data_IF_558741616443
#
_entry.id   IF_558741616443
#
_cell.length_a   1.000
_cell.length_b   1.000
_cell.length_c   1.000
_cell.angle_alpha   90.00
_cell.angle_beta   90.00
_cell.angle_gamma   90.00
#
_symmetry.space_group_name_H-M   'P 1'
#
loop_
_entity.id
_entity.type
_entity.pdbx_description
1 polymer ?
#
# COMPACT_ATOMS: atom_id res chain seq x y z
N UNK A 1 48.92 -1.80 -46.84
CA UNK A 1 48.61 -0.77 -45.67
C UNK A 1 48.49 -1.23 -44.41
N UNK A 2 48.72 -1.21 -43.39
CA UNK A 2 48.24 -1.66 -42.14
C UNK A 2 47.17 -0.56 -41.39
N UNK A 3 46.29 -1.07 -40.66
CA UNK A 3 45.34 -0.52 -40.47
C UNK A 3 45.88 0.83 -39.36
N UNK A 4 45.03 1.55 -38.32
CA UNK A 4 45.71 2.79 -37.28
C UNK A 4 45.02 1.67 -36.40
N UNK A 5 46.02 1.82 -35.14
CA UNK A 5 45.36 1.31 -33.93
C UNK A 5 44.20 2.03 -32.99
N UNK A 6 43.00 1.47 -33.31
CA UNK A 6 42.01 2.07 -32.40
C UNK A 6 42.58 2.80 -30.95
N UNK A 7 42.45 3.79 -30.21
CA UNK A 7 42.81 4.70 -28.96
C UNK A 7 42.32 3.54 -27.74
N UNK A 8 43.02 3.25 -26.99
CA UNK A 8 42.88 2.32 -25.32
C UNK A 8 41.51 3.43 -24.70
N UNK A 9 40.54 2.69 -24.55
CA UNK A 9 39.61 3.07 -23.57
C UNK A 9 40.04 3.54 -22.09
N UNK A 10 39.64 4.46 -21.39
CA UNK A 10 39.41 4.46 -20.12
C UNK A 10 38.90 3.12 -18.96
N UNK A 11 39.11 2.44 -18.28
CA UNK A 11 39.16 1.38 -17.40
C UNK A 11 38.13 2.06 -16.46
N UNK A 12 36.72 1.18 -16.14
CA UNK A 12 35.94 1.32 -15.45
C UNK A 12 35.83 2.44 -14.38
N UNK A 13 37.01 2.52 -13.65
CA UNK A 13 37.45 3.15 -12.43
C UNK A 13 38.23 4.27 -12.72
N UNK A 14 38.40 4.39 -13.90
CA UNK A 14 39.42 5.54 -14.29
C UNK A 14 38.92 7.29 -14.39
N UNK A 15 37.38 7.50 -14.46
CA UNK A 15 37.09 8.99 -14.63
C UNK A 15 36.20 9.24 -13.14
N UNK A 16 36.15 8.38 -11.95
CA UNK A 16 35.55 8.55 -10.78
C UNK A 16 36.55 8.84 -9.64
N UNK A 17 37.06 10.01 -9.41
CA UNK A 17 38.25 10.42 -8.43
C UNK A 17 36.80 11.36 -7.37
N UNK A 18 36.18 10.35 -6.82
CA UNK A 18 35.27 11.07 -6.70
C UNK A 18 35.39 11.52 -4.60
N UNK A 19 36.86 11.78 -4.35
CA UNK A 19 37.24 12.16 -3.45
C UNK A 19 37.84 13.29 -3.82
N UNK A 20 37.98 14.10 -4.85
CA UNK A 20 37.94 15.51 -5.21
C UNK A 20 36.60 16.04 -5.52
N UNK A 21 35.47 15.68 -4.83
CA UNK A 21 34.35 16.79 -4.60
C UNK A 21 34.59 17.50 -3.71
N UNK A 22 34.59 18.73 -3.35
CA UNK A 22 34.85 19.56 -2.33
C UNK A 22 33.15 19.90 -1.82
N UNK A 23 33.11 18.85 -0.59
CA UNK A 23 31.24 19.37 -0.01
C UNK A 23 31.35 20.84 0.14
N UNK A 24 29.92 21.09 -0.62
CA UNK A 24 29.52 22.44 -0.72
C UNK A 24 29.16 22.71 1.04
N UNK A 25 29.72 23.83 1.80
CA UNK A 25 29.19 24.14 3.63
C UNK A 25 27.88 24.81 3.43
N UNK A 26 27.27 24.62 4.69
CA UNK A 26 26.05 24.66 4.95
C UNK A 26 25.88 26.46 4.89
N UNK A 27 27.41 27.37 4.40
CA UNK A 27 27.05 28.68 4.13
C UNK A 27 26.66 28.89 2.89
N UNK A 28 27.50 28.29 1.77
CA UNK A 28 26.85 28.09 0.54
C UNK A 28 25.73 27.57 0.07
N UNK A 29 25.15 26.48 1.56
CA UNK A 29 23.34 26.44 0.75
C UNK A 29 22.19 27.66 1.21
N UNK A 30 23.30 28.50 2.05
CA UNK A 30 22.17 29.81 2.44
C UNK A 30 22.03 30.65 1.33
N UNK A 31 22.91 30.79 0.80
CA UNK A 31 23.02 31.92 -0.25
C UNK A 31 22.59 31.50 -1.67
N UNK A 32 21.69 30.46 -1.71
CA UNK A 32 20.64 30.12 -2.74
C UNK A 32 19.09 30.20 -2.43
N UNK A 33 18.68 30.73 -1.18
CA UNK A 33 17.73 30.93 -0.82
C UNK A 33 17.30 32.82 -1.88
N UNK A 34 17.17 32.49 -3.15
CA UNK A 34 16.84 34.10 -3.47
C UNK A 34 14.79 33.83 -3.96
N UNK A 35 14.70 35.04 -2.80
CA UNK A 35 13.27 35.12 -2.81
C UNK A 35 13.20 36.48 -2.49
N UNK A 36 13.64 37.14 -3.63
CA UNK A 36 13.33 38.66 -3.45
C UNK A 36 12.14 39.36 -3.24
N UNK A 37 11.62 39.46 -1.67
CA UNK A 37 11.06 40.53 -1.51
C UNK A 37 9.61 40.13 -0.92
N UNK A 38 9.74 40.16 0.70
CA UNK A 38 8.82 40.33 1.48
C UNK A 38 9.90 40.63 2.81
N UNK A 39 9.85 41.98 3.19
CA UNK A 39 10.65 42.30 4.47
C UNK A 39 9.30 43.47 4.74
N UNK A 40 8.49 42.77 5.95
CA UNK A 40 7.70 43.50 6.88
C UNK A 40 7.31 42.61 7.88
N UNK A 41 8.28 42.28 9.13
CA UNK A 41 7.95 41.58 9.86
C UNK A 41 7.93 42.35 11.39
N UNK A 42 7.04 42.60 12.11
CA UNK A 42 7.17 43.32 13.63
C UNK A 42 6.61 41.75 14.86
N UNK A 43 8.18 41.87 14.73
CA UNK A 43 8.11 41.56 16.93
C UNK A 43 7.31 40.93 17.45
N UNK A 44 7.92 39.43 18.14
CA UNK A 44 7.60 38.49 18.98
C UNK A 44 7.61 39.14 20.07
N UNK A 45 6.86 39.35 21.67
CA UNK A 45 7.90 38.96 23.01
C UNK A 45 7.96 37.74 23.55
N UNK A 46 9.33 37.59 24.22
CA UNK A 46 9.34 36.37 24.95
C UNK A 46 8.51 36.67 25.96
N UNK A 47 8.32 35.54 26.12
CA UNK A 47 7.87 34.48 27.76
C UNK A 47 8.11 33.75 27.94
N UNK A 48 9.77 33.51 28.68
CA UNK A 48 9.96 32.61 29.08
C UNK A 48 9.76 33.05 30.78
N UNK A 49 8.73 32.25 31.47
CA UNK A 49 8.20 32.03 33.13
C UNK A 49 7.00 31.59 33.75
N UNK A 50 7.43 30.50 34.04
CA UNK A 50 6.90 30.25 35.63
C UNK A 50 6.83 28.85 35.58
N UNK A 51 7.07 28.24 37.22
CA UNK A 51 6.46 27.47 37.59
C UNK A 51 7.09 26.15 37.19
N UNK A 52 8.51 25.21 37.82
CA UNK A 52 8.76 23.74 38.46
C UNK A 52 7.75 23.61 39.65
N UNK A 53 7.37 22.53 39.71
CA UNK A 53 7.15 21.69 41.21
C UNK A 53 5.79 21.07 41.34
N UNK A 54 5.47 19.93 41.29
CA UNK A 54 4.83 18.81 42.24
C UNK A 54 5.17 17.49 41.59
N UNK A 55 6.11 16.80 42.36
CA UNK A 55 6.30 15.06 42.53
C UNK A 55 4.92 14.77 43.67
N UNK A 56 3.53 13.65 43.83
CA UNK A 56 3.68 12.28 44.63
C UNK A 56 2.91 11.40 43.70
N UNK A 57 3.84 10.19 44.01
CA UNK A 57 3.11 8.98 44.59
C UNK A 57 1.93 8.65 43.92
N UNK A 58 1.75 7.41 43.21
CA UNK A 58 1.09 5.60 44.09
C UNK A 58 -0.53 5.54 44.25
N UNK A 59 -0.93 4.83 43.76
CA UNK A 59 -2.08 4.01 44.06
C UNK A 59 -2.52 2.73 43.02
N UNK A 60 -2.32 1.34 43.19
CA UNK A 60 -2.80 0.35 42.67
C UNK A 60 -4.81 0.49 42.88
N UNK A 61 -5.20 0.23 41.84
CA UNK A 61 -6.72 -0.78 41.00
C UNK A 61 -7.18 -0.59 42.17
N UNK A 62 -8.69 -0.79 42.13
CA UNK A 62 -9.48 -2.15 41.69
C UNK A 62 -10.47 -2.48 40.45
N UNK A 63 -10.38 -3.83 39.93
CA UNK A 63 -11.54 -4.35 39.26
C UNK A 63 -12.96 -4.41 40.04
N UNK A 64 -14.03 -4.09 39.23
CA UNK A 64 -15.22 -4.96 39.89
C UNK A 64 -16.23 -5.22 38.36
N UNK A 65 -17.25 -6.04 38.68
CA UNK A 65 -17.56 -7.21 37.69
C UNK A 65 -19.33 -7.76 37.64
N UNK A 66 -19.29 -8.51 36.55
CA UNK A 66 -21.21 -8.79 36.33
C UNK A 66 -22.00 -7.82 35.60
N UNK A 67 -22.25 -8.55 34.24
CA UNK A 67 -23.20 -9.46 34.20
C UNK A 67 -22.98 -10.07 33.00
N UNK A 68 -23.53 -11.87 32.94
CA UNK A 68 -24.11 -11.86 32.00
C UNK A 68 -25.42 -11.92 31.27
N UNK A 69 -25.48 -12.28 29.95
CA UNK A 69 -26.91 -12.82 29.12
C UNK A 69 -26.14 -13.33 27.79
N UNK A 70 -26.72 -14.34 27.97
CA UNK A 70 -26.28 -15.68 26.81
C UNK A 70 -27.09 -15.07 25.72
N UNK A 71 -26.31 -15.66 24.53
CA UNK A 71 -26.82 -15.93 23.11
C UNK A 71 -27.00 -14.59 21.89
N UNK A 72 -26.28 -14.70 21.35
CA UNK A 72 -26.33 -14.63 19.61
C UNK A 72 -25.50 -14.75 19.23
N UNK A 73 -25.47 -15.58 18.16
CA UNK A 73 -24.38 -16.75 17.09
C UNK A 73 -22.84 -15.74 16.95
N UNK A 74 -21.75 -16.83 17.30
CA UNK A 74 -20.31 -15.81 16.80
C UNK A 74 -20.35 -15.79 15.50
N UNK A 75 -20.46 -14.64 14.37
CA UNK A 75 -20.55 -14.22 13.59
C UNK A 75 -18.73 -14.65 13.05
N UNK A 76 -18.17 -14.92 12.07
CA UNK A 76 -16.69 -15.23 11.90
C UNK A 76 -15.64 -14.11 12.44
N UNK A 77 -15.43 -14.32 13.59
CA UNK A 77 -14.39 -12.98 14.11
C UNK A 77 -13.30 -13.36 13.33
N UNK A 78 -13.19 -12.86 12.31
CA UNK A 78 -11.99 -12.03 11.87
C UNK A 78 -11.01 -11.43 12.63
N UNK A 79 -10.12 -11.86 12.85
CA UNK A 79 -9.05 -11.61 13.35
C UNK A 79 -8.70 -9.91 13.46
N UNK A 80 -8.06 -9.94 14.82
CA UNK A 80 -7.58 -9.19 15.56
C UNK A 80 -7.20 -7.82 15.16
N UNK A 81 -8.19 -6.83 15.25
CA UNK A 81 -7.61 -5.30 14.52
C UNK A 81 -6.48 -4.79 14.58
N UNK A 82 -5.26 -5.02 15.68
CA UNK A 82 -3.99 -5.01 16.14
C UNK A 82 -3.09 -5.27 15.42
N UNK A 83 -3.26 -6.15 14.35
CA UNK A 83 -2.01 -6.99 13.72
C UNK A 83 -1.47 -5.88 12.57
N UNK A 84 -2.13 -5.05 12.34
CA UNK A 84 -1.72 -4.08 10.77
C UNK A 84 -1.76 -2.45 11.15
N UNK A 85 -1.09 -2.30 12.32
CA UNK A 85 -0.71 -1.08 12.85
C UNK A 85 0.84 -0.58 12.05
N UNK A 86 0.26 0.00 11.08
CA UNK A 86 1.68 0.93 10.67
C UNK A 86 2.34 1.45 11.16
N UNK A 87 3.82 0.95 11.10
CA UNK A 87 4.36 1.46 12.12
C UNK A 87 4.79 3.25 11.97
N UNK A 88 3.86 3.70 11.95
CA UNK A 88 4.25 5.05 11.06
C UNK A 88 3.13 5.73 12.49
N UNK A 89 3.18 6.55 13.54
CA UNK A 89 2.90 7.17 14.40
C UNK A 89 1.70 8.37 13.58
N UNK A 90 0.73 8.17 12.91
CA UNK A 90 -0.25 9.20 12.47
C UNK A 90 -0.72 10.13 13.20
N UNK A 91 -0.47 9.58 14.82
CA UNK A 91 -0.54 10.93 15.40
C UNK A 91 0.10 11.84 16.14
N UNK A 92 0.95 12.03 14.90
CA UNK A 92 1.93 13.15 14.68
C UNK A 92 1.29 14.21 15.14
N UNK A 93 1.57 15.33 15.47
CA UNK A 93 1.29 16.88 15.85
C UNK A 93 1.39 17.43 14.53
N UNK A 94 2.28 16.89 14.15
CA UNK A 94 2.51 17.46 12.24
C UNK A 94 1.50 16.91 10.86
N UNK A 95 0.72 16.09 11.23
CA UNK A 95 0.03 15.40 10.57
C UNK A 95 -1.23 16.38 10.42
N UNK A 96 -1.69 16.19 9.27
CA UNK A 96 -2.77 17.53 8.36
C UNK A 96 -4.43 17.16 9.34
N UNK A 97 -4.23 15.53 9.00
CA UNK A 97 -5.28 15.09 10.03
C UNK A 97 -6.12 15.28 11.89
N UNK A 98 -4.77 15.80 12.50
CA UNK A 98 -4.93 16.71 13.82
C UNK A 98 -5.46 17.99 13.67
N UNK A 99 -4.82 18.51 12.95
CA UNK A 99 -5.92 19.74 12.57
C UNK A 99 -6.98 19.90 12.10
N UNK A 100 -7.84 18.71 11.50
CA UNK A 100 -9.10 18.86 11.43
C UNK A 100 -9.71 18.26 12.21
N UNK A 101 -9.61 17.47 13.31
CA UNK A 101 -10.75 17.01 14.27
C UNK A 101 -10.71 18.29 15.19
N UNK A 102 -9.43 19.07 15.50
CA UNK A 102 -9.65 20.39 16.21
C UNK A 102 -10.51 21.76 15.63
N UNK A 103 -10.52 21.68 14.12
CA UNK A 103 -11.75 22.52 13.19
C UNK A 103 -12.65 21.89 13.15
N UNK A 104 -13.14 20.61 13.37
CA UNK A 104 -14.50 20.21 13.49
C UNK A 104 -15.34 20.30 14.25
N UNK A 105 -14.13 20.61 15.94
CA UNK A 105 -15.44 20.96 17.21
C UNK A 105 -15.15 22.19 17.25
N UNK A 106 -14.96 23.01 16.45
CA UNK A 106 -15.39 24.48 16.57
C UNK A 106 -16.08 24.71 15.49
N UNK A 107 -16.74 24.08 14.67
CA UNK A 107 -17.59 24.14 13.12
C UNK A 107 -19.21 23.66 13.30
N UNK A 108 -19.74 23.74 13.55
CA UNK A 108 -21.32 23.47 13.70
C UNK A 108 -21.39 23.65 12.13
N UNK A 109 -20.97 23.06 11.43
CA UNK A 109 -21.50 23.03 9.68
C UNK A 109 -22.32 21.81 9.23
N UNK A 110 -23.24 21.72 8.79
CA UNK A 110 -23.94 20.55 8.42
C UNK A 110 -23.59 19.90 6.99
N UNK A 111 -22.14 19.84 6.91
CA UNK A 111 -21.66 18.91 5.51
C UNK A 111 -20.17 18.43 5.54
N UNK A 112 -20.04 17.23 5.20
CA UNK A 112 -19.14 16.12 5.55
C UNK A 112 -17.96 16.80 4.80
N UNK A 113 -16.93 17.62 5.43
CA UNK A 113 -15.52 17.78 4.74
C UNK A 113 -14.89 16.74 4.71
N UNK A 114 -14.81 16.09 3.35
CA UNK A 114 -14.31 15.08 2.65
C UNK A 114 -12.95 15.47 2.62
N UNK A 115 -12.09 14.89 3.20
CA UNK A 115 -10.44 14.82 3.29
C UNK A 115 -9.44 14.61 2.21
N UNK A 116 -9.40 16.31 1.73
CA UNK A 116 -8.76 16.57 0.56
C UNK A 116 -6.99 15.96 0.83
N UNK A 117 -6.98 14.40 0.40
CA UNK A 117 -6.07 13.76 0.14
C UNK A 117 -5.01 15.25 -0.31
N UNK A 118 -3.93 15.57 0.39
CA UNK A 118 -2.88 16.67 -0.07
C UNK A 118 -1.84 16.13 -1.08
N UNK A 119 -1.88 16.12 -2.40
CA UNK A 119 -0.87 15.56 -3.37
C UNK A 119 0.58 15.90 -2.66
N UNK A 120 1.38 14.70 -2.90
CA UNK A 120 2.85 14.56 -2.49
C UNK A 120 3.45 15.72 -2.87
N UNK A 121 4.35 16.08 -2.96
CA UNK A 121 5.64 16.74 -3.06
C UNK A 121 6.50 15.69 -4.10
N UNK A 122 7.32 16.10 -5.03
CA UNK A 122 8.50 15.85 -6.14
C UNK A 122 8.91 14.62 -5.35
N UNK A 123 9.69 15.49 -4.37
CA UNK A 123 10.58 14.94 -3.30
C UNK A 123 10.27 13.51 -2.82
N UNK A 124 8.40 13.47 -2.19
CA UNK A 124 8.36 12.96 -1.20
C UNK A 124 7.58 12.01 -2.38
N UNK A 125 7.02 12.06 -3.55
CA UNK A 125 6.67 11.02 -4.78
C UNK A 125 8.51 10.02 -5.01
N UNK A 126 9.26 10.57 -5.20
CA UNK A 126 10.50 10.00 -5.39
C UNK A 126 10.89 9.23 -4.07
N UNK A 127 10.71 9.28 -2.88
CA UNK A 127 10.99 8.30 -1.38
C UNK A 127 10.01 7.50 -1.65
N UNK A 128 8.68 7.86 -2.26
CA UNK A 128 7.94 6.73 -2.18
C UNK A 128 7.99 5.80 -3.21
N UNK A 129 8.63 5.91 -4.59
CA UNK A 129 9.35 4.92 -5.44
C UNK A 129 9.86 4.19 -4.87
N UNK A 130 11.33 4.47 -4.65
CA UNK A 130 12.11 4.50 -3.87
C UNK A 130 12.17 3.37 -2.52
N UNK A 131 11.07 3.61 -1.60
CA UNK A 131 10.32 2.75 -0.74
C UNK A 131 9.85 1.51 -1.47
N UNK A 132 9.04 1.53 -2.22
CA UNK A 132 8.14 0.67 -3.13
C UNK A 132 8.96 -0.35 -3.57
N UNK A 133 10.22 -0.06 -4.44
CA UNK A 133 11.13 -0.32 -4.81
C UNK A 133 11.80 -1.39 -4.25
N UNK A 134 12.26 -0.53 -3.37
CA UNK A 134 12.82 -1.49 -1.90
C UNK A 134 12.61 -2.44 -1.17
N UNK A 135 11.05 -2.39 -0.97
CA UNK A 135 10.39 -3.08 -0.38
C UNK A 135 9.95 -4.73 -1.38
N UNK A 136 9.79 -3.89 -2.54
CA UNK A 136 9.53 -5.28 -3.53
C UNK A 136 10.74 -6.07 -3.83
N UNK A 137 11.98 -5.45 -4.00
CA UNK A 137 13.30 -6.25 -4.06
C UNK A 137 13.87 -6.93 -2.30
N UNK A 138 13.00 -6.60 -1.20
CA UNK A 138 13.45 -7.55 -0.15
C UNK A 138 12.45 -9.00 -0.22
N UNK A 139 11.53 -8.46 -0.43
CA UNK A 139 10.42 -9.52 -0.84
C UNK A 139 10.76 -10.82 -1.90
N UNK A 140 11.14 -10.40 -2.85
CA UNK A 140 11.68 -10.94 -4.05
C UNK A 140 12.95 -11.67 -3.75
N UNK A 141 14.14 -11.03 -2.81
CA UNK A 141 15.24 -11.51 -2.43
C UNK A 141 15.06 -12.34 -0.97
N UNK A 142 13.82 -12.32 -0.34
CA UNK A 142 13.47 -13.67 0.90
C UNK A 142 12.90 -14.56 0.13
N UNK A 143 12.02 -14.36 -1.00
CA UNK A 143 11.11 -14.83 -1.84
C UNK A 143 12.77 -16.08 -2.18
N UNK A 144 13.52 -15.87 -3.10
CA UNK A 144 14.25 -16.30 -3.53
C UNK A 144 15.48 -17.16 -2.78
N UNK A 145 15.50 -16.56 -1.61
CA UNK A 145 16.39 -17.50 -0.15
C UNK A 145 15.51 -18.50 0.17
N UNK A 146 14.26 -18.37 0.24
CA UNK A 146 13.49 -19.38 0.71
C UNK A 146 13.77 -20.72 -0.11
N UNK A 147 13.55 -20.41 -1.21
CA UNK A 147 13.29 -21.57 -2.66
C UNK A 147 15.08 -22.01 -3.24
N UNK A 148 16.04 -21.59 -2.25
CA UNK A 148 17.18 -22.19 -2.71
C UNK A 148 18.76 -21.47 -1.76
N UNK A 149 18.40 -20.80 -1.79
CA UNK A 149 20.07 -20.40 -1.03
C UNK A 149 20.15 -20.42 0.52
N UNK A 150 19.23 -19.48 1.29
CA UNK A 150 19.34 -20.04 2.78
C UNK A 150 17.83 -19.66 3.57
N UNK A 151 17.58 -21.23 3.32
CA UNK A 151 16.08 -21.47 4.17
C UNK A 151 15.57 -21.13 5.66
N UNK A 152 17.14 -20.56 6.28
CA UNK A 152 17.10 -19.93 7.54
C UNK A 152 16.78 -18.05 8.12
N UNK A 153 16.97 -17.36 6.07
CA UNK A 153 16.29 -16.22 6.00
C UNK A 153 15.51 -15.69 4.92
N UNK A 154 15.07 -16.77 4.51
CA UNK A 154 13.63 -16.87 3.78
C UNK A 154 12.17 -16.94 4.51
N UNK A 155 11.63 -16.62 3.45
CA UNK A 155 10.09 -17.27 4.32
C UNK A 155 9.70 -18.11 4.44
N UNK A 156 9.01 -19.10 5.83
CA UNK A 156 9.51 -19.94 6.37
C UNK A 156 7.76 -20.60 5.81
N UNK A 157 7.02 -19.79 5.33
CA UNK A 157 5.48 -20.11 5.34
C UNK A 157 4.90 -19.22 3.87
N UNK A 158 3.89 -19.47 3.44
CA UNK A 158 3.15 -18.79 2.49
C UNK A 158 2.84 -17.32 3.29
N UNK A 159 2.17 -17.77 4.24
CA UNK A 159 1.33 -16.69 4.90
C UNK A 159 2.27 -15.62 5.29
N UNK A 160 4.08 -15.67 5.69
CA UNK A 160 4.77 -14.36 5.81
C UNK A 160 4.25 -13.68 4.66
N UNK A 161 4.88 -14.25 3.57
CA UNK A 161 4.79 -13.73 2.35
C UNK A 161 4.00 -12.96 1.86
N UNK A 162 2.50 -13.50 2.23
CA UNK A 162 0.87 -12.91 1.92
C UNK A 162 1.24 -11.51 2.35
N UNK A 163 1.61 -11.17 3.83
CA UNK A 163 1.06 -10.77 4.94
C UNK A 163 2.29 -9.54 4.06
N UNK A 164 3.44 -9.66 4.20
CA UNK A 164 4.07 -8.57 3.17
C UNK A 164 3.83 -7.91 2.31
N UNK A 165 3.79 -9.07 1.39
CA UNK A 165 2.56 -8.61 0.09
C UNK A 165 1.66 -7.69 0.46
N UNK A 166 0.87 -7.62 1.53
CA UNK A 166 -0.82 -7.32 1.81
C UNK A 166 -0.23 -5.98 2.14
N UNK A 167 0.50 -5.79 3.25
CA UNK A 167 1.39 -4.43 4.15
C UNK A 167 1.54 -3.74 2.81
N UNK A 168 2.51 -3.77 1.81
CA UNK A 168 2.85 -3.05 0.77
C UNK A 168 1.59 -3.14 -0.43
N UNK A 169 0.43 -3.72 -0.41
CA UNK A 169 -0.48 -3.25 -1.21
C UNK A 169 -1.15 -1.97 -0.79
N UNK A 170 -1.68 -2.51 0.92
CA UNK A 170 -2.17 -1.95 1.76
C UNK A 170 -1.61 0.09 1.70
N UNK A 171 -0.12 -0.13 1.83
CA UNK A 171 0.17 0.87 1.43
C UNK A 171 0.57 1.77 0.46
N UNK A 172 0.30 1.05 -0.96
CA UNK A 172 0.16 1.89 -2.03
C UNK A 172 -1.58 2.36 -1.84
N UNK A 173 -2.21 1.43 -1.65
CA UNK A 173 -3.63 1.93 -1.62
C UNK A 173 -4.03 2.77 -0.48
N UNK A 174 -2.72 3.19 0.44
CA UNK A 174 -3.46 4.36 1.43
C UNK A 174 -3.00 5.50 0.40
N UNK A 175 -1.94 5.37 -0.02
CA UNK A 175 -1.51 6.49 -1.04
C UNK A 175 -2.45 7.22 -2.10
N UNK A 176 -3.31 6.09 -2.92
CA UNK A 176 -4.18 6.19 -4.09
C UNK A 176 -5.36 6.90 -3.12
N UNK A 177 -6.01 6.11 -2.20
CA UNK A 177 -7.43 6.62 -1.76
C UNK A 177 -7.11 7.04 0.15
N UNK A 178 -5.81 7.17 0.35
CA UNK A 178 -6.15 7.57 2.03
C UNK A 178 -6.54 6.37 2.80
N UNK A 179 -7.23 5.60 2.76
CA UNK A 179 -7.54 4.54 3.71
C UNK A 179 -6.54 3.32 4.14
N UNK A 180 -6.81 3.30 5.09
CA UNK A 180 -4.71 2.67 5.78
C UNK A 180 -4.94 1.09 5.50
N UNK A 181 -6.31 0.80 5.39
CA UNK A 181 -6.40 -0.68 5.41
C UNK A 181 -7.26 -1.70 4.31
N UNK A 182 -7.13 -2.35 3.48
CA UNK A 182 -7.59 -2.26 1.89
C UNK A 182 -9.36 -3.48 2.44
N UNK A 183 -8.89 -4.23 3.45
CA UNK A 183 -10.13 -4.64 3.82
C UNK A 183 -11.59 -4.43 3.54
N UNK A 184 -11.32 -2.78 4.11
CA UNK A 184 -12.72 -2.34 4.05
C UNK A 184 -13.88 -2.41 2.64
N UNK A 185 -12.70 -2.80 1.64
CA UNK A 185 -12.85 -2.65 0.15
C UNK A 185 -14.10 -4.14 -0.46
N UNK A 186 -13.61 -5.07 0.44
CA UNK A 186 -14.21 -6.33 0.76
C UNK A 186 -15.89 -6.25 1.40
N UNK A 187 -16.12 -5.51 1.67
CA UNK A 187 -17.53 -4.84 2.78
C UNK A 187 -18.42 -3.63 2.47
N UNK A 188 -17.34 -3.38 1.17
CA UNK A 188 -18.18 -2.11 0.09
C UNK A 188 -19.25 -2.99 -0.85
N UNK A 189 -20.79 -2.71 -1.18
CA UNK A 189 -21.16 -2.74 -2.08
C UNK A 189 -20.25 -2.48 -3.41
N UNK A 190 -20.70 -3.15 -4.53
CA UNK A 190 -19.76 -2.45 -5.80
C UNK A 190 -20.26 -1.83 -6.60
N UNK A 191 -19.46 -0.39 -6.85
CA UNK A 191 -19.49 0.56 -7.63
C UNK A 191 -20.64 0.07 -8.87
N UNK A 192 -21.52 0.60 -8.90
CA UNK A 192 -22.42 0.53 -10.28
C UNK A 192 -21.22 1.49 -11.26
N UNK A 193 -20.72 0.46 -12.32
CA UNK A 193 -19.90 1.01 -13.65
C UNK A 193 -20.64 2.50 -14.05
N UNK A 194 -20.01 3.51 -14.28
CA UNK A 194 -20.47 4.72 -14.27
C UNK A 194 -20.89 4.03 -16.00
N UNK A 195 -21.74 4.19 -16.68
CA UNK A 195 -22.15 4.03 -17.99
C UNK A 195 -21.40 4.87 -18.73
N UNK A 196 -20.67 5.04 -19.67
CA UNK A 196 -19.64 6.16 -20.29
C UNK A 196 -20.82 7.68 -20.46
N UNK A 197 -20.22 8.44 -20.16
CA UNK A 197 -20.68 9.73 -19.68
C UNK A 197 -20.89 10.47 -21.65
N UNK A 198 -22.40 9.85 -21.83
CA UNK A 198 -22.91 10.59 -22.98
C UNK A 198 -22.62 11.87 -23.03
N UNK A 199 -21.75 12.66 -24.19
CA UNK A 199 -21.43 14.02 -24.56
C UNK A 199 -22.64 14.86 -23.89
N UNK A 200 -22.42 15.24 -23.21
CA UNK A 200 -23.57 16.56 -22.16
C UNK A 200 -22.93 17.65 -21.82
N UNK A 201 -22.76 18.76 -21.86
CA UNK A 201 -22.20 19.96 -21.59
C UNK A 201 -22.68 20.33 -20.21
N UNK A 202 -22.22 20.49 -18.99
CA UNK A 202 -22.32 20.42 -17.75
C UNK A 202 -21.36 20.32 -17.20
N UNK A 203 -20.73 21.56 -16.57
CA UNK A 203 -19.81 21.80 -15.56
C UNK A 203 -19.73 21.64 -14.19
N UNK A 204 -19.25 20.19 -14.04
CA UNK A 204 -19.14 20.00 -12.67
C UNK A 204 -17.55 20.01 -12.74
N UNK A 205 -17.20 20.83 -11.98
CA UNK A 205 -15.50 20.68 -11.84
C UNK A 205 -14.95 19.38 -11.30
N UNK A 206 -14.90 18.60 -12.21
CA UNK A 206 -13.49 17.23 -11.69
C UNK A 206 -12.84 17.71 -10.48
N UNK A 207 -12.51 16.86 -9.65
CA UNK A 207 -11.88 16.83 -8.15
C UNK A 207 -10.43 16.71 -9.17
N UNK A 208 -9.55 17.62 -9.05
CA UNK A 208 -8.06 17.84 -9.37
C UNK A 208 -7.45 16.59 -9.31
N UNK A 209 -7.36 15.40 -10.01
CA UNK A 209 -6.41 14.27 -10.57
C UNK A 209 -5.46 14.75 -9.66
N UNK A 210 -5.09 13.42 -8.56
CA UNK A 210 -3.80 12.93 -8.27
C UNK A 210 -3.42 12.53 -8.95
N UNK A 211 -1.96 13.29 -9.56
CA UNK A 211 -1.27 12.67 -10.91
C UNK A 211 -0.93 11.41 -10.50
N UNK A 212 -1.26 10.29 -10.71
CA UNK A 212 -0.70 9.00 -10.66
C UNK A 212 0.95 9.00 -11.25
N UNK A 213 1.65 8.16 -10.10
CA UNK A 213 3.43 8.94 -10.32
C UNK A 213 3.43 6.86 -10.16
N UNK A 214 3.12 6.19 -10.78
CA UNK A 214 3.79 4.43 -10.91
C UNK A 214 3.11 3.85 -9.54
N UNK A 215 2.24 4.01 -9.11
CA UNK A 215 0.98 3.53 -8.09
C UNK A 215 0.70 1.98 -8.65
N UNK A 216 -0.21 2.53 -9.26
CA UNK A 216 -0.93 1.99 -10.60
C UNK A 216 0.09 0.45 -10.77
N UNK A 217 0.93 1.17 -11.63
CA UNK A 217 2.32 0.54 -11.97
C UNK A 217 2.84 -0.82 -11.24
N UNK A 218 2.61 -0.26 -10.02
CA UNK A 218 3.36 -1.48 -8.71
C UNK A 218 2.38 -2.30 -8.42
N UNK A 219 0.93 -2.00 -8.96
CA UNK A 219 0.08 -2.93 -7.91
C UNK A 219 0.14 -3.87 -9.22
N UNK A 220 -0.09 -3.44 -10.44
CA UNK A 220 0.09 -4.59 -11.74
C UNK A 220 1.34 -5.26 -11.30
N UNK A 221 2.44 -4.97 -10.87
CA UNK A 221 3.12 -5.83 -10.72
C UNK A 221 3.64 -6.71 -9.94
N UNK A 222 2.50 -6.45 -8.32
CA UNK A 222 2.47 -6.81 -7.24
C UNK A 222 1.54 -8.53 -7.49
N UNK A 223 0.69 -7.93 -8.18
CA UNK A 223 -0.08 -8.86 -9.20
C UNK A 223 0.13 -10.04 -9.83
N UNK A 224 0.76 -9.71 -10.84
CA UNK A 224 1.89 -10.42 -11.74
C UNK A 224 3.20 -11.54 -11.34
N UNK A 225 3.65 -10.77 -9.80
CA UNK A 225 4.48 -11.66 -8.92
C UNK A 225 4.26 -12.42 -7.83
N UNK A 226 2.63 -11.99 -7.50
CA UNK A 226 1.88 -12.74 -6.61
C UNK A 226 1.70 -14.38 -6.85
N UNK A 227 1.19 -14.61 -8.22
CA UNK A 227 0.79 -15.58 -9.29
C UNK A 227 2.28 -16.43 -8.60
N UNK A 228 3.27 -16.11 -9.56
CA UNK A 228 4.59 -16.89 -9.74
C UNK A 228 5.42 -17.02 -8.05
N UNK A 229 4.51 -16.39 -7.57
CA UNK A 229 5.14 -16.69 -5.89
C UNK A 229 4.10 -17.81 -5.31
N UNK A 230 2.81 -17.85 -5.57
CA UNK A 230 2.02 -18.58 -4.99
C UNK A 230 2.29 -20.46 -5.56
N UNK A 231 2.67 -20.22 -6.81
CA UNK A 231 2.93 -21.77 -7.12
C UNK A 231 4.53 -22.17 -6.79
N UNK A 232 5.19 -21.35 -6.04
CA UNK A 232 6.08 -22.05 -5.16
C UNK A 232 6.38 -22.32 -4.19
N UNK A 233 5.21 -22.08 -3.98
CA UNK A 233 5.19 -22.83 -2.40
C UNK A 233 4.30 -23.93 -2.00
N UNK A 234 4.51 -24.73 -1.37
CA UNK A 234 3.02 -26.29 -1.21
C UNK A 234 2.19 -25.62 -0.49
N UNK A 235 0.79 -26.05 -0.63
CA UNK A 235 -0.28 -25.45 -0.50
C UNK A 235 -0.69 -26.82 -0.62
N UNK A 236 -1.38 -27.59 0.99
CA UNK A 236 -1.91 -29.07 0.95
C UNK A 236 -3.32 -28.70 2.14
N UNK A 237 -4.01 -29.36 1.36
CA UNK A 237 -5.29 -29.47 2.40
C UNK A 237 -5.27 -30.09 3.29
N UNK A 238 -4.20 -30.85 3.97
CA UNK A 238 -3.81 -31.57 5.01
C UNK A 238 -3.92 -30.55 6.42
N UNK A 239 -4.53 -29.70 6.09
CA UNK A 239 -4.82 -29.15 7.75
C UNK A 239 -5.59 -29.42 8.70
N UNK A 240 -5.68 -30.95 8.23
CA UNK A 240 -6.32 -31.96 9.70
C UNK A 240 -5.39 -32.81 10.00
N UNK A 241 -4.17 -32.56 10.16
CA UNK A 241 -2.90 -33.42 10.82
C UNK A 241 -1.90 -33.13 11.61
N UNK A 242 -1.81 -31.72 11.53
CA UNK A 242 -0.82 -30.94 12.09
C UNK A 242 -1.33 -30.21 12.85
N UNK A 243 -0.88 -30.51 14.13
CA UNK A 243 -1.45 -29.23 15.08
C UNK A 243 0.26 -28.26 15.09
N UNK A 244 0.83 -28.38 14.39
CA UNK A 244 1.23 -27.27 14.11
C UNK A 244 0.62 -26.17 13.40
N UNK A 245 -0.54 -25.60 13.90
CA UNK A 245 -0.65 -24.24 13.37
C UNK A 245 -0.16 -23.59 12.17
N UNK A 246 -1.56 -23.54 10.97
CA UNK A 246 -1.58 -22.59 10.11
C UNK A 246 -1.62 -23.23 8.82
N UNK A 247 -1.87 -24.11 8.43
CA UNK A 247 -2.40 -24.76 7.11
C UNK A 247 -3.85 -24.71 6.41
N UNK A 248 -4.67 -24.08 7.51
CA UNK A 248 -6.35 -23.78 7.35
C UNK A 248 -6.13 -22.56 6.93
N UNK A 249 -5.08 -21.57 7.55
CA UNK A 249 -5.61 -20.20 7.19
C UNK A 249 -4.78 -19.93 5.71
N UNK A 250 -4.00 -20.50 5.14
CA UNK A 250 -3.28 -19.76 4.10
C UNK A 250 -4.00 -19.56 3.41
N UNK A 251 -4.90 -20.62 2.68
CA UNK A 251 -5.81 -20.94 1.50
C UNK A 251 -6.90 -19.58 1.56
N UNK A 252 -7.80 -19.56 2.72
CA UNK A 252 -8.37 -18.12 2.97
C UNK A 252 -7.75 -17.06 3.11
N UNK A 253 -6.61 -16.67 3.59
CA UNK A 253 -5.10 -15.45 3.33
C UNK A 253 -5.43 -15.44 1.98
N UNK A 254 -5.07 -16.23 1.19
CA UNK A 254 -4.83 -15.99 -0.25
C UNK A 254 -5.87 -15.55 -0.94
N UNK A 255 -7.08 -16.04 -1.30
CA UNK A 255 -7.90 -15.48 -1.28
C UNK A 255 -8.50 -14.07 -1.33
N UNK A 256 -8.54 -13.75 -0.03
CA UNK A 256 -8.60 -12.89 0.75
C UNK A 256 -7.64 -10.99 0.12
N UNK A 257 -6.66 -11.70 -0.50
CA UNK A 257 -6.00 -10.95 -0.93
C UNK A 257 -5.83 -10.71 -2.69
N UNK A 258 -6.64 -11.97 -2.93
CA UNK A 258 -6.68 -11.65 -4.69
C UNK A 258 -8.12 -11.16 -4.53
N UNK A 259 -9.09 -11.22 -4.63
CA UNK A 259 -10.03 -10.32 -3.96
C UNK A 259 -9.88 -9.01 -3.79
N UNK A 260 -9.10 -8.23 -2.95
CA UNK A 260 -8.84 -6.99 -2.25
C UNK A 260 -8.14 -6.82 -3.58
N UNK A 261 -7.12 -7.45 -4.31
CA UNK A 261 -6.78 -6.88 -5.60
C UNK A 261 -7.76 -6.79 -6.75
N UNK A 262 -8.86 -7.67 -6.73
CA UNK A 262 -9.68 -7.23 -7.91
C UNK A 262 -10.60 -5.88 -7.53
N UNK A 263 -11.24 -5.82 -6.46
CA UNK A 263 -11.76 -4.72 -5.50
C UNK A 263 -10.66 -3.22 -6.35
N UNK A 264 -8.97 -3.58 -5.97
CA UNK A 264 -8.27 -2.23 -5.82
C UNK A 264 -8.47 -1.94 -7.99
N UNK A 265 -8.28 -2.88 -8.52
CA UNK A 265 -8.36 -2.93 -10.26
C UNK A 265 -9.84 -2.38 -10.29
N UNK A 266 -10.40 -3.03 -10.19
CA UNK A 266 -12.25 -2.49 -10.32
C UNK A 266 -12.24 -0.78 -10.31
N UNK A 267 -11.52 -0.26 -8.99
CA UNK A 267 -11.47 0.63 -8.58
C UNK A 267 -10.93 2.07 -9.42
N UNK A 268 -9.70 1.14 -9.57
CA UNK A 268 -8.43 2.41 -10.57
C UNK A 268 -9.20 1.95 -12.11
N UNK A 269 -10.29 1.21 -12.51
CA UNK A 269 -10.57 0.65 -13.90
C UNK A 269 -11.66 1.93 -14.14
N UNK A 270 -12.33 2.45 -13.28
CA UNK A 270 -13.30 3.10 -13.11
C UNK A 270 -12.54 4.64 -12.54
N UNK A 271 -12.40 4.77 -11.92
CA UNK A 271 -11.56 5.84 -11.00
C UNK A 271 -12.13 5.98 -10.48
N UNK A 272 -13.27 5.20 -9.49
CA UNK A 272 -13.82 5.50 -8.20
C UNK A 272 -13.18 5.25 -6.99
N UNK A 273 -12.36 5.93 -6.28
CA UNK A 273 -11.37 6.09 -5.27
C UNK A 273 -11.22 7.96 -5.61
N UNK A 274 -10.65 7.97 -4.06
CA UNK A 274 -10.76 9.44 -3.45
C UNK A 274 -9.35 10.48 -4.71
N UNK A 275 -8.84 9.74 -5.07
CA UNK A 275 -7.94 10.85 -6.26
C UNK A 275 -8.19 11.02 -7.33
N UNK A 276 -9.08 9.78 -7.55
CA UNK A 276 -10.04 9.63 -9.26
C UNK A 276 -8.66 9.67 -9.95
N UNK A 277 -7.50 8.35 -9.20
CA UNK A 277 -6.81 7.65 -10.56
C UNK A 277 -7.43 6.56 -10.80
N UNK A 278 -7.11 6.67 -12.48
CA UNK A 278 -7.35 5.72 -13.57
C UNK A 278 -6.26 4.76 -14.32
N UNK A 279 -6.36 3.40 -13.98
CA UNK A 279 -5.57 2.65 -14.71
C UNK A 279 -5.58 3.38 -16.38
N UNK A 280 -4.38 3.17 -17.07
CA UNK A 280 -4.01 4.21 -18.32
C UNK A 280 -4.57 2.72 -19.33
N UNK A 281 -4.93 2.59 -20.72
CA UNK A 281 -5.31 1.48 -21.54
C UNK A 281 -4.06 0.60 -21.78
N UNK A 282 -2.92 0.75 -21.57
CA UNK A 282 -1.48 -0.13 -21.72
C UNK A 282 -1.72 -0.83 -20.12
N UNK A 283 -2.32 -0.40 -19.43
CA UNK A 283 -1.63 -0.96 -17.92
C UNK A 283 -3.37 -1.51 -17.60
N UNK A 284 -4.40 -1.22 -18.46
CA UNK A 284 -5.40 -2.19 -18.16
C UNK A 284 -5.38 -3.33 -19.28
N UNK A 285 -4.77 -3.07 -20.25
CA UNK A 285 -4.18 -4.70 -21.02
C UNK A 285 -3.84 -5.91 -20.69
N UNK A 286 -2.38 -4.94 -19.71
CA UNK A 286 -1.70 -5.81 -18.80
C UNK A 286 -2.28 -6.49 -17.75
N UNK A 287 -3.17 -5.76 -17.22
CA UNK A 287 -3.58 -6.45 -15.98
C UNK A 287 -4.71 -7.57 -16.60
N UNK A 288 -5.68 -6.74 -17.51
CA UNK A 288 -6.50 -8.15 -18.52
C UNK A 288 -5.18 -9.13 -18.13
N UNK A 289 -4.61 -9.25 -19.08
CA UNK A 289 -3.47 -10.86 -18.91
C UNK A 289 -3.47 -11.29 -18.11
N UNK A 290 -2.34 -10.68 -16.76
CA UNK A 290 -2.43 -11.01 -15.47
C UNK A 290 -3.46 -12.06 -14.71
N UNK A 291 -4.65 -11.28 -15.05
CA UNK A 291 -5.95 -11.60 -14.34
C UNK A 291 -6.31 -12.83 -14.99
N UNK A 292 -6.36 -13.15 -16.36
CA UNK A 292 -6.41 -14.31 -17.09
C UNK A 292 -5.89 -15.55 -16.98
N UNK A 293 -4.88 -14.87 -16.84
CA UNK A 293 -3.67 -16.16 -16.15
C UNK A 293 -3.91 -16.95 -15.46
N UNK A 294 -4.36 -15.80 -14.37
CA UNK A 294 -4.26 -16.01 -13.00
C UNK A 294 -5.88 -17.45 -12.63
N UNK A 295 -6.77 -16.50 -13.07
CA UNK A 295 -7.80 -17.53 -13.53
C UNK A 295 -7.64 -18.99 -14.05
N UNK A 296 -6.62 -18.81 -14.92
CA UNK A 296 -6.38 -20.46 -15.78
C UNK A 296 -5.54 -21.10 -14.96
N UNK A 297 -4.07 -20.48 -14.40
CA UNK A 297 -3.23 -21.26 -13.53
C UNK A 297 -3.36 -21.61 -12.45
N UNK A 298 -3.92 -20.96 -11.65
CA UNK A 298 -4.08 -21.28 -10.06
C UNK A 298 -4.88 -22.29 -9.69
N UNK A 299 -6.42 -22.34 -10.76
CA UNK A 299 -7.38 -23.68 -10.37
C UNK A 299 -6.54 -24.90 -10.95
N UNK A 300 -5.48 -25.14 -11.79
CA UNK A 300 -4.93 -26.07 -12.22
C UNK A 300 -4.00 -26.38 -11.14
N UNK A 301 -3.04 -25.24 -10.60
CA UNK A 301 -2.34 -25.29 -9.27
C UNK A 301 -2.71 -26.11 -8.25
N UNK A 302 -4.12 -25.48 -8.00
CA UNK A 302 -4.83 -26.18 -6.28
C UNK A 302 -5.43 -27.57 -7.01
N UNK A 303 -5.99 -27.98 -7.99
CA UNK A 303 -6.08 -29.93 -8.77
C UNK A 303 -4.72 -30.56 -8.81
N UNK A 304 -3.89 -29.77 -8.81
CA UNK A 304 -2.55 -30.48 -8.87
C UNK A 304 -1.71 -30.84 -7.62
N UNK A 305 -2.33 -29.94 -6.40
CA UNK A 305 -1.64 -30.17 -5.30
C UNK A 305 -2.67 -30.89 -4.10
N UNK A 306 -3.92 -31.03 -5.24
CA UNK A 306 -4.96 -32.27 -4.56
C UNK A 306 -6.07 -31.49 -3.48
N UNK A 307 -6.03 -30.25 -3.38
CA UNK A 307 -6.83 -29.17 -2.61
C UNK A 307 -8.41 -29.15 -3.46
N UNK A 308 -9.07 -29.08 -2.75
CA UNK A 308 -10.72 -29.12 -3.18
C UNK A 308 -11.71 -28.41 -2.45
N UNK A 309 -12.32 -28.14 -2.81
CA UNK A 309 -13.68 -27.34 -1.97
C UNK A 309 -13.73 -25.76 -2.37
N UNK A 310 -12.66 -25.07 -3.15
CA UNK A 310 -12.57 -23.84 -3.36
C UNK A 310 -13.01 -23.28 -4.92
N UNK A 311 -13.85 -24.36 -4.95
CA UNK A 311 -14.26 -23.74 -6.95
C UNK A 311 -14.73 -22.66 -7.28
N UNK A 312 -15.67 -22.30 -6.16
CA UNK A 312 -16.63 -21.28 -6.05
C UNK A 312 -15.34 -20.08 -6.05
N UNK A 313 -14.77 -19.72 -4.81
CA UNK A 313 -13.85 -18.86 -4.85
C UNK A 313 -12.58 -18.32 -5.92
N UNK A 314 -12.42 -19.99 -6.58
CA UNK A 314 -11.16 -19.87 -7.90
C UNK A 314 -12.01 -19.10 -8.63
N UNK A 315 -13.13 -19.41 -9.17
CA UNK A 315 -13.80 -18.68 -10.23
C UNK A 315 -14.11 -17.78 -10.26
N UNK A 316 -14.23 -16.59 -8.52
CA UNK A 316 -14.62 -15.31 -8.46
C UNK A 316 -13.23 -14.67 -8.60
N UNK A 317 -11.88 -14.97 -8.95
CA UNK A 317 -10.69 -14.47 -8.68
C UNK A 317 -10.79 -13.16 -10.11
N UNK A 318 -10.58 -12.03 -10.05
CA UNK A 318 -10.55 -11.09 -10.76
C UNK A 318 -11.82 -10.80 -11.74
N UNK A 319 -13.20 -11.47 -10.75
CA UNK A 319 -14.16 -11.20 -12.07
C UNK A 319 -14.95 -9.70 -11.94
N UNK A 320 -14.85 -9.00 -10.97
CA UNK A 320 -15.35 -7.86 -11.00
C UNK A 320 -14.43 -6.96 -12.00
N UNK A 321 -13.40 -6.57 -11.38
CA UNK A 321 -11.97 -5.69 -12.70
C UNK A 321 -12.01 -6.50 -14.00
N UNK A 322 -12.38 -7.72 -14.20
CA UNK A 322 -12.39 -8.09 -15.81
C UNK A 322 -13.54 -7.69 -16.06
N UNK A 323 -14.63 -7.93 -15.61
CA UNK A 323 -16.27 -7.36 -16.06
C UNK A 323 -16.11 -6.06 -16.46
N UNK A 324 -15.46 -4.83 -15.76
CA UNK A 324 -15.00 -3.49 -15.66
C UNK A 324 -14.09 -3.19 -16.84
N UNK A 325 -13.42 -4.01 -17.50
CA UNK A 325 -12.71 -3.82 -18.49
C UNK A 325 -13.24 -4.60 -19.86
N UNK A 326 -14.53 -5.38 -19.69
CA UNK A 326 -15.12 -5.29 -20.94
C UNK A 326 -16.33 -4.43 -21.34
N UNK A 327 -16.34 -3.54 -20.57
CA UNK A 327 -17.22 -2.41 -21.18
C UNK A 327 -16.89 -1.28 -21.64
#
# INVERSE_FOLDING_TARGET
MSEPNTPLHAGPDAQNDLDALAELDDADILDLDLDPGIDDSPSVPDLRALNTQQEQEHTLSPLNPKKRTLEASPAPVFDNAHDYQPRVDFTSPFSPSHNILKAAEDSNADHPLQPRSRRLSMPQQSRFVSYVDSRLMEIQRKFVQSRGLSPEKGYPSLIELLHDIKALVDFIWYSIDGTPHTDHLLQQPLPEVPEEPEVGHGTTAAPKSAADFGQASFLIRIADDLLDYVEKFPISDDALVDETHNGGETIPKLFKLFFILDRVFRALISGANNNAIRLNGTDKIRFVGIAERTRMRLPAYFEHNGVHGYHFELSKIYEHSLDACSC
#
